data_IF_330941202469
#
_entry.id   IF_330941202469
#
_cell.length_a   1.000
_cell.length_b   1.000
_cell.length_c   1.000
_cell.angle_alpha   90.00
_cell.angle_beta   90.00
_cell.angle_gamma   90.00
#
_symmetry.space_group_name_H-M   'P 1'
#
loop_
_entity.id
_entity.type
_entity.pdbx_description
1 polymer ?
#
# COMPACT_ATOMS: atom_id res chain seq x y z
N UNK A 1 44.63 -4.20 -38.71
CA UNK A 1 44.11 -3.28 -38.94
C UNK A 1 43.68 -2.40 -37.35
N UNK A 2 44.12 -1.31 -36.80
CA UNK A 2 43.70 -0.61 -35.59
C UNK A 2 43.60 1.12 -36.04
N UNK A 3 42.00 1.15 -35.93
CA UNK A 3 41.73 2.04 -36.31
C UNK A 3 41.21 3.03 -35.21
N UNK A 4 42.27 4.01 -34.88
CA UNK A 4 42.32 4.73 -34.11
C UNK A 4 41.83 6.43 -34.83
N UNK A 5 40.78 7.11 -34.30
CA UNK A 5 40.05 8.05 -34.67
C UNK A 5 40.65 9.22 -33.49
N UNK A 6 41.62 10.17 -33.72
CA UNK A 6 41.69 11.05 -32.62
C UNK A 6 40.51 12.62 -33.16
N UNK A 7 39.60 12.80 -32.25
CA UNK A 7 38.93 13.95 -32.35
C UNK A 7 39.47 14.93 -31.61
N UNK A 8 40.58 15.73 -31.46
CA UNK A 8 40.68 17.02 -30.87
C UNK A 8 39.75 17.90 -31.36
N UNK A 9 38.68 18.73 -30.52
CA UNK A 9 38.06 19.45 -30.97
C UNK A 9 38.04 20.77 -29.62
N UNK A 10 39.21 21.26 -29.66
CA UNK A 10 39.27 22.52 -28.61
C UNK A 10 38.48 23.60 -29.28
N UNK A 11 37.42 23.82 -28.45
CA UNK A 11 36.48 25.00 -28.54
C UNK A 11 35.73 25.93 -27.47
N UNK A 12 36.71 26.50 -26.99
CA UNK A 12 36.44 27.90 -26.54
C UNK A 12 35.61 28.03 -25.17
N UNK A 13 36.09 28.11 -23.83
CA UNK A 13 35.44 28.75 -22.97
C UNK A 13 34.26 30.26 -23.49
N UNK A 14 33.45 29.85 -23.09
CA UNK A 14 32.25 31.13 -22.44
C UNK A 14 31.71 30.70 -21.00
N UNK A 15 32.10 31.18 -20.18
CA UNK A 15 31.76 30.65 -18.65
C UNK A 15 30.70 31.48 -18.02
N UNK A 16 29.58 30.49 -18.49
CA UNK A 16 28.30 31.11 -18.09
C UNK A 16 28.10 30.55 -16.56
N UNK A 17 28.19 31.21 -15.37
CA UNK A 17 28.69 31.32 -14.09
C UNK A 17 27.26 30.88 -14.02
N UNK A 18 26.90 29.74 -13.53
CA UNK A 18 25.77 29.34 -12.90
C UNK A 18 26.10 29.14 -11.29
N UNK A 19 26.34 30.44 -10.42
CA UNK A 19 25.73 30.23 -8.92
C UNK A 19 24.87 29.32 -8.76
N UNK A 20 24.97 28.36 -8.71
CA UNK A 20 24.53 27.19 -7.74
C UNK A 20 24.42 27.76 -6.44
N UNK A 21 23.75 28.33 -6.24
CA UNK A 21 23.62 28.61 -4.27
C UNK A 21 22.78 27.82 -3.89
N UNK A 22 23.64 26.39 -3.72
CA UNK A 22 23.15 25.27 -3.24
C UNK A 22 23.12 26.11 -1.99
N UNK A 23 22.02 26.91 -0.96
CA UNK A 23 21.69 26.55 -0.14
C UNK A 23 20.03 26.46 0.09
N UNK A 24 19.75 25.46 1.02
CA UNK A 24 20.17 24.97 1.99
C UNK A 24 19.36 23.66 2.56
N UNK A 25 19.81 22.47 2.73
CA UNK A 25 19.31 21.93 3.52
C UNK A 25 17.91 21.47 3.52
N UNK A 26 16.94 20.51 2.72
CA UNK A 26 15.83 20.25 2.54
C UNK A 26 15.42 19.08 3.33
N UNK A 27 16.48 18.03 3.30
CA UNK A 27 16.41 16.61 3.73
C UNK A 27 15.62 16.56 5.12
N UNK A 28 15.94 16.92 6.21
CA UNK A 28 15.20 16.82 7.48
C UNK A 28 13.85 17.59 7.44
N UNK A 29 13.15 18.21 6.30
CA UNK A 29 11.73 18.73 5.97
C UNK A 29 10.80 17.85 5.67
N UNK A 30 11.61 17.08 4.41
CA UNK A 30 11.26 15.83 3.73
C UNK A 30 10.86 14.38 4.58
N UNK A 31 11.97 14.37 5.57
CA UNK A 31 11.95 12.95 6.15
C UNK A 31 10.88 13.30 7.21
N UNK A 32 10.63 14.79 7.93
CA UNK A 32 9.49 15.03 9.02
C UNK A 32 8.02 14.68 8.13
N UNK A 33 8.00 15.29 7.02
CA UNK A 33 6.77 15.15 6.40
C UNK A 33 6.24 13.34 5.85
N UNK A 34 7.42 12.97 5.59
CA UNK A 34 7.20 11.67 5.22
C UNK A 34 7.07 10.60 6.21
N UNK A 35 7.71 10.94 7.64
CA UNK A 35 7.39 10.17 8.67
C UNK A 35 5.71 10.52 8.93
N UNK A 36 5.46 11.70 8.73
CA UNK A 36 4.38 12.20 9.77
C UNK A 36 3.17 11.63 8.81
N UNK A 37 3.05 11.29 7.30
CA UNK A 37 2.41 10.77 6.58
C UNK A 37 2.35 9.37 6.81
N UNK A 38 3.46 8.56 7.36
CA UNK A 38 2.86 6.83 7.67
C UNK A 38 2.78 7.48 8.70
N UNK A 39 2.76 8.02 9.92
CA UNK A 39 2.13 7.72 10.97
C UNK A 39 0.56 7.91 11.07
N UNK A 40 -0.01 9.00 10.39
CA UNK A 40 -1.38 9.26 10.34
C UNK A 40 -2.38 8.27 8.92
N UNK A 41 -1.28 7.22 8.42
CA UNK A 41 -1.71 6.00 7.67
C UNK A 41 -1.82 5.24 8.61
N UNK A 42 -0.71 4.70 9.44
CA UNK A 42 -1.06 3.92 10.64
C UNK A 42 -2.07 3.83 11.68
N UNK A 43 -2.59 5.52 12.16
CA UNK A 43 -3.29 5.90 13.13
C UNK A 43 -4.72 5.53 11.95
N UNK A 44 -5.14 5.56 10.50
CA UNK A 44 -6.33 5.30 9.87
C UNK A 44 -6.24 4.08 9.97
N UNK A 45 -5.20 2.82 9.87
CA UNK A 45 -5.53 1.59 9.59
C UNK A 45 -5.80 1.04 11.31
N UNK A 46 -5.07 1.45 12.51
CA UNK A 46 -5.30 0.94 13.88
C UNK A 46 -7.17 1.57 14.47
N UNK A 47 -7.23 2.56 13.56
CA UNK A 47 -8.81 3.06 13.77
C UNK A 47 -9.91 2.28 13.04
N UNK A 48 -9.62 2.05 11.71
CA UNK A 48 -10.15 0.65 11.10
C UNK A 48 -10.27 -0.36 11.82
N UNK A 49 -9.11 -1.20 12.32
CA UNK A 49 -8.65 -2.03 12.94
C UNK A 49 -9.88 -2.15 14.31
N UNK A 50 -9.91 -1.68 15.20
CA UNK A 50 -10.64 -1.17 16.39
C UNK A 50 -12.09 -1.13 15.98
N UNK A 51 -12.83 -0.70 14.80
CA UNK A 51 -14.03 -0.78 14.21
C UNK A 51 -13.96 -2.20 13.68
N UNK A 52 -13.37 -2.58 13.59
CA UNK A 52 -13.62 -4.05 12.70
C UNK A 52 -13.59 -4.37 13.65
N UNK A 53 -13.00 -5.16 14.84
CA UNK A 53 -12.93 -5.56 16.22
C UNK A 53 -14.61 -5.56 16.82
N UNK A 54 -14.78 -4.09 17.26
CA UNK A 54 -16.06 -4.37 17.60
C UNK A 54 -17.26 -4.65 16.87
N UNK A 55 -17.28 -4.25 15.49
CA UNK A 55 -18.21 -5.27 14.54
C UNK A 55 -18.08 -6.69 14.65
N UNK A 56 -17.05 -7.35 14.75
CA UNK A 56 -16.70 -8.68 14.34
C UNK A 56 -17.22 -9.36 15.89
N UNK A 57 -17.13 -8.69 17.40
CA UNK A 57 -17.91 -8.84 18.21
C UNK A 57 -19.30 -8.80 18.39
N UNK A 58 -19.88 -7.82 17.69
CA UNK A 58 -21.67 -7.33 17.23
C UNK A 58 -21.92 -8.97 16.87
N UNK A 59 -21.32 -9.57 15.67
CA UNK A 59 -22.30 -10.35 15.02
C UNK A 59 -21.46 -11.80 15.54
N UNK A 60 -20.23 -11.64 16.26
CA UNK A 60 -20.54 -13.26 17.38
C UNK A 60 -21.18 -13.14 18.31
N UNK A 61 -21.86 -12.20 18.61
CA UNK A 61 -23.09 -11.91 19.92
C UNK A 61 -24.04 -12.04 19.27
N UNK A 62 -24.68 -11.59 18.07
CA UNK A 62 -26.15 -11.81 17.45
C UNK A 62 -26.49 -12.98 16.66
N UNK A 63 -25.10 -13.49 15.78
CA UNK A 63 -25.56 -14.37 14.70
C UNK A 63 -26.17 -13.81 13.56
N UNK A 64 -26.33 -12.67 13.39
CA UNK A 64 -27.17 -12.21 12.41
C UNK A 64 -26.84 -12.04 11.25
N UNK A 65 -28.07 -12.47 10.33
CA UNK A 65 -27.49 -12.04 8.94
C UNK A 65 -27.35 -10.83 8.68
N UNK A 66 -27.85 -9.75 9.04
CA UNK A 66 -27.57 -8.27 8.94
C UNK A 66 -26.26 -7.95 9.61
N UNK A 67 -25.58 -8.14 10.84
CA UNK A 67 -24.04 -7.76 10.99
C UNK A 67 -23.14 -8.38 10.69
N UNK A 68 -23.56 -9.73 9.42
CA UNK A 68 -22.52 -10.08 8.48
C UNK A 68 -22.46 -9.31 7.43
N UNK A 69 -23.32 -8.74 6.98
CA UNK A 69 -23.56 -7.67 5.82
C UNK A 69 -22.53 -6.75 5.74
N UNK A 70 -23.13 -5.98 7.45
CA UNK A 70 -22.66 -5.41 7.66
C UNK A 70 -20.44 -5.50 8.01
N UNK A 71 -20.47 -6.45 8.50
CA UNK A 71 -19.13 -6.92 8.70
C UNK A 71 -17.85 -7.17 7.46
N UNK A 72 -18.96 -7.98 6.77
CA UNK A 72 -18.34 -8.02 5.44
C UNK A 72 -18.40 -7.07 4.19
N UNK A 73 -18.93 -5.92 4.42
CA UNK A 73 -18.89 -4.68 3.97
C UNK A 73 -17.95 -3.32 4.20
N UNK A 74 -17.56 -3.79 5.36
CA UNK A 74 -16.43 -3.33 6.01
C UNK A 74 -15.10 -3.63 6.17
N UNK A 75 -15.32 -4.80 5.76
CA UNK A 75 -13.87 -5.77 5.24
C UNK A 75 -13.34 -5.50 3.91
N UNK A 76 -14.31 -5.12 2.84
CA UNK A 76 -14.53 -5.12 1.26
C UNK A 76 -13.96 -3.47 0.93
N UNK A 77 -14.85 -2.39 2.01
CA UNK A 77 -14.10 -1.60 1.85
C UNK A 77 -12.80 -0.83 2.04
N UNK A 78 -12.17 -2.08 3.09
CA UNK A 78 -10.77 -1.80 3.70
C UNK A 78 -10.10 -2.28 2.59
N UNK A 79 -10.23 -3.30 2.01
CA UNK A 79 -9.37 -4.17 1.12
C UNK A 79 -9.77 -3.52 -0.29
N UNK A 80 -10.59 -2.66 -0.50
CA UNK A 80 -10.25 -1.46 -1.56
C UNK A 80 -9.41 -0.52 -1.75
N UNK A 81 -9.44 0.38 -0.46
CA UNK A 81 -8.52 1.61 -0.06
C UNK A 81 -7.33 1.09 0.01
N UNK A 82 -7.25 -0.14 0.62
CA UNK A 82 -5.69 -0.47 0.73
C UNK A 82 -5.02 -0.97 -0.33
N UNK A 83 -5.56 -2.04 -1.54
CA UNK A 83 -5.34 -2.08 -2.11
C UNK A 83 -4.96 -1.09 -3.52
N UNK A 84 -5.42 -0.19 -3.48
CA UNK A 84 -6.06 1.07 -4.76
C UNK A 84 -4.87 2.27 -4.06
N UNK A 85 -4.24 2.00 -2.89
CA UNK A 85 -2.84 2.51 -2.25
C UNK A 85 -1.95 1.88 -2.73
N UNK A 86 -1.99 0.65 -2.56
CA UNK A 86 -0.74 -0.59 -2.71
C UNK A 86 -0.37 -0.88 -4.36
N UNK A 87 -1.35 -0.20 -5.14
CA UNK A 87 -1.45 -0.45 -6.72
C UNK A 87 0.21 0.58 -7.66
N UNK A 88 -0.07 1.70 -6.56
CA UNK A 88 1.42 2.79 -6.45
C UNK A 88 2.34 2.34 -6.35
N UNK A 89 2.30 1.54 -4.97
CA UNK A 89 3.62 1.05 -4.45
C UNK A 89 4.26 -0.47 -5.04
N UNK A 90 3.37 -0.89 -5.83
CA UNK A 90 3.56 -2.38 -6.27
C UNK A 90 4.60 -2.73 -7.33
N UNK A 91 4.95 -1.43 -8.21
CA UNK A 91 6.03 -1.68 -9.33
C UNK A 91 7.21 -2.94 -8.77
N UNK A 92 7.00 -3.07 -7.08
CA UNK A 92 8.25 -4.06 -6.70
C UNK A 92 7.55 -5.47 -6.12
N UNK A 93 6.86 -5.81 -6.02
CA UNK A 93 5.77 -6.85 -5.48
C UNK A 93 5.99 -8.36 -6.36
N UNK A 94 6.98 -8.79 -5.50
CA UNK A 94 7.26 -10.34 -5.43
C UNK A 94 6.32 -11.23 -6.20
N UNK A 95 6.44 -12.01 -7.30
CA UNK A 95 5.44 -12.99 -7.54
C UNK A 95 5.68 -14.36 -6.67
N UNK A 96 4.58 -15.06 -6.29
CA UNK A 96 4.82 -15.85 -5.73
C UNK A 96 5.52 -17.51 -6.70
N UNK A 97 5.75 -18.58 -6.09
CA UNK A 97 6.25 -19.45 -7.27
C UNK A 97 5.31 -20.05 -8.01
N UNK A 98 4.04 -19.94 -7.72
CA UNK A 98 3.09 -20.15 -8.37
C UNK A 98 2.33 -18.58 -9.42
N UNK A 99 3.19 -18.18 -9.73
CA UNK A 99 2.68 -16.64 -10.65
C UNK A 99 1.59 -16.12 -9.81
N UNK A 100 1.37 -16.16 -8.30
CA UNK A 100 0.15 -15.38 -8.54
C UNK A 100 1.00 -14.42 -7.43
N UNK A 101 0.70 -12.83 -7.63
CA UNK A 101 0.94 -12.13 -6.57
C UNK A 101 0.43 -12.17 -5.09
N UNK A 102 1.41 -12.47 -4.04
CA UNK A 102 1.76 -12.22 -2.75
C UNK A 102 0.72 -11.63 -1.82
N UNK A 103 0.19 -10.18 -2.79
CA UNK A 103 -0.98 -9.68 -2.39
C UNK A 103 -2.71 -10.40 -2.42
N UNK A 104 -2.48 -10.62 -3.64
CA UNK A 104 -3.82 -11.69 -3.94
C UNK A 104 -4.09 -12.98 -3.28
N UNK A 105 -3.17 -13.85 -3.15
CA UNK A 105 -3.02 -14.82 -2.40
C UNK A 105 -3.95 -14.28 -0.76
N UNK A 106 -3.33 -13.42 -0.24
CA UNK A 106 -3.93 -13.21 1.28
C UNK A 106 -5.62 -12.85 0.95
N UNK A 107 -5.90 -11.78 -0.14
CA UNK A 107 -7.07 -11.17 -0.67
C UNK A 107 -7.57 -12.94 -0.75
N UNK A 108 -7.81 -13.42 -1.27
CA UNK A 108 -8.16 -14.81 -1.47
C UNK A 108 -8.19 -15.49 0.38
N UNK A 109 -7.53 -15.74 0.89
CA UNK A 109 -7.48 -16.33 1.98
C UNK A 109 -8.84 -15.85 3.17
N UNK A 110 -8.97 -14.10 3.01
CA UNK A 110 -9.54 -13.52 3.72
C UNK A 110 -10.52 -13.78 3.17
N UNK A 111 -11.22 -13.72 1.82
CA UNK A 111 -12.31 -13.90 1.00
C UNK A 111 -12.67 -15.32 1.74
N UNK A 112 -12.12 -16.35 1.78
CA UNK A 112 -12.38 -17.77 1.93
C UNK A 112 -12.86 -17.77 3.49
N UNK A 113 -12.72 -17.52 4.53
CA UNK A 113 -12.74 -17.29 6.03
C UNK A 113 -14.00 -16.77 5.94
N UNK A 114 -14.15 -14.90 5.02
CA UNK A 114 -15.71 -14.45 5.12
C UNK A 114 -16.50 -15.51 4.87
N UNK A 115 -16.76 -16.35 3.35
CA UNK A 115 -17.76 -17.86 3.51
C UNK A 115 -17.87 -18.36 4.66
N UNK A 116 -16.70 -19.09 4.60
CA UNK A 116 -17.08 -20.07 6.19
C UNK A 116 -17.38 -19.20 7.10
N UNK A 117 -17.56 -17.66 7.45
CA UNK A 117 -18.09 -17.31 8.82
C UNK A 117 -19.83 -17.30 8.40
N UNK A 118 -19.63 -17.25 7.19
CA UNK A 118 -21.28 -17.26 6.49
C UNK A 118 -21.93 -18.27 6.63
N UNK A 119 -21.27 -19.59 5.96
CA UNK A 119 -21.72 -20.60 6.06
C UNK A 119 -21.86 -21.04 8.10
N UNK A 120 -21.77 -20.48 8.68
CA UNK A 120 -21.47 -20.71 10.19
C UNK A 120 -22.74 -20.10 10.67
N UNK A 121 -22.70 -18.73 10.15
CA UNK A 121 -23.83 -18.06 10.50
C UNK A 121 -25.71 -18.16 10.08
N UNK A 122 -25.68 -18.98 8.88
CA UNK A 122 -26.34 -19.71 8.32
C UNK A 122 -27.19 -20.79 8.74
N UNK A 123 -25.86 -21.67 9.63
CA UNK A 123 -25.71 -23.38 10.31
C UNK A 123 -26.34 -23.16 11.36
N UNK A 124 -26.22 -21.60 12.35
CA UNK A 124 -25.99 -21.42 13.96
C UNK A 124 -27.94 -20.95 13.87
N UNK A 125 -28.83 -20.76 12.44
CA UNK A 125 -30.00 -20.66 12.59
C UNK A 125 -30.98 -21.82 13.14
#
# INVERSE_FOLDING_TARGET
MSLRVDHSTQNQNQAVGFESKASGRKGPEFSKALTQAHQVQNQELTSFLQRLDIQGQKLAKSHSLQDLIEFKNMVKSFLKTTLGKSRIMQEENIWDFSGQPRIMARVTKIDRALEELGEQVLSSQ
#
